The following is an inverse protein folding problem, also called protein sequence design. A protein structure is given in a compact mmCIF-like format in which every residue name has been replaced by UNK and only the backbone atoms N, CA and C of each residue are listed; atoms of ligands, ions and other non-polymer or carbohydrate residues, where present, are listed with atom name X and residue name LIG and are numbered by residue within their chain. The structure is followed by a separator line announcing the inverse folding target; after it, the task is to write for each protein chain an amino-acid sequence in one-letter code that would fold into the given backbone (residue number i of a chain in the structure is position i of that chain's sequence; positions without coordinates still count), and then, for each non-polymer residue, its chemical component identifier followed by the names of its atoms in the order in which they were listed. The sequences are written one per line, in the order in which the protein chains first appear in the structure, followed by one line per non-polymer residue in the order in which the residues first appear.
data_IF_270554219331
#
_entry.id   IF_270554219331
#
_cell.length_a   1.000
_cell.length_b   1.000
_cell.length_c   1.000
_cell.angle_alpha   90.00
_cell.angle_beta   90.00
_cell.angle_gamma   90.00
#
_symmetry.space_group_name_H-M   'P 1'
#
loop_
_entity.id
_entity.type
_entity.pdbx_description
1 polymer ?
#
# COMPACT_ATOMS: atom_id res chain seq x y z
N UNK A 1 26.05 18.35 -68.05
CA UNK A 1 25.20 18.62 -67.10
C UNK A 1 24.34 18.42 -66.00
N UNK A 2 24.52 17.14 -65.37
CA UNK A 2 23.71 16.64 -64.46
C UNK A 2 24.40 15.50 -63.59
N UNK A 3 25.39 15.79 -63.05
CA UNK A 3 25.84 15.28 -62.12
C UNK A 3 26.13 16.16 -60.77
N UNK A 4 26.00 17.20 -60.86
CA UNK A 4 25.57 18.54 -59.90
C UNK A 4 24.40 18.36 -59.13
N UNK A 5 23.15 18.16 -60.04
CA UNK A 5 21.87 18.13 -59.26
C UNK A 5 21.64 17.12 -58.91
N UNK A 6 22.18 15.75 -58.60
CA UNK A 6 22.12 14.57 -57.57
C UNK A 6 22.98 15.07 -56.62
N UNK A 7 24.17 15.07 -56.80
CA UNK A 7 25.08 15.83 -55.68
C UNK A 7 23.83 16.26 -54.31
N UNK A 8 23.17 17.46 -55.19
CA UNK A 8 22.26 18.52 -54.17
C UNK A 8 21.25 18.13 -53.59
N UNK A 9 20.96 16.93 -54.50
CA UNK A 9 19.36 16.15 -53.89
C UNK A 9 19.65 15.20 -52.67
N UNK A 10 21.03 14.47 -52.69
CA UNK A 10 21.76 13.80 -52.03
C UNK A 10 21.52 14.91 -50.84
N UNK A 11 22.44 15.82 -50.91
CA UNK A 11 22.41 16.81 -49.32
C UNK A 11 21.41 17.54 -48.63
N UNK A 12 20.44 17.63 -49.50
CA UNK A 12 18.75 17.99 -49.06
C UNK A 12 18.26 16.95 -48.25
N UNK A 13 18.75 15.62 -48.71
CA UNK A 13 18.26 14.10 -48.19
C UNK A 13 18.65 13.49 -46.69
N UNK A 14 19.90 14.17 -46.74
CA UNK A 14 20.65 13.66 -45.35
C UNK A 14 20.69 15.31 -44.41
N UNK A 15 19.97 16.02 -44.59
CA UNK A 15 19.36 17.31 -43.47
C UNK A 15 17.78 17.04 -43.09
N UNK A 16 17.31 16.23 -43.84
CA UNK A 16 15.74 15.74 -43.41
C UNK A 16 15.87 14.03 -42.56
N UNK A 17 16.97 14.23 -42.18
CA UNK A 17 17.21 12.96 -40.94
C UNK A 17 17.22 14.00 -39.65
N UNK A 18 15.73 14.32 -39.44
CA UNK A 18 15.66 14.83 -37.89
C UNK A 18 15.25 13.69 -36.96
N UNK A 19 16.59 13.83 -35.95
CA UNK A 19 16.93 13.31 -34.86
C UNK A 19 15.71 12.98 -34.05
N UNK A 20 15.15 11.51 -34.49
CA UNK A 20 14.29 10.61 -34.07
C UNK A 20 14.97 11.19 -32.17
N UNK A 21 14.07 11.89 -31.76
CA UNK A 21 14.19 11.88 -30.34
C UNK A 21 13.80 10.48 -29.60
N UNK A 22 14.70 9.62 -29.47
CA UNK A 22 14.08 8.70 -28.53
C UNK A 22 13.40 9.28 -27.58
N UNK A 23 12.25 9.22 -27.31
CA UNK A 23 11.45 9.96 -26.20
C UNK A 23 11.72 8.81 -24.94
N UNK A 24 13.35 8.61 -24.08
CA UNK A 24 13.56 8.19 -23.24
C UNK A 24 12.85 8.04 -22.00
N UNK A 25 12.28 6.78 -22.13
CA UNK A 25 10.64 5.92 -21.50
C UNK A 25 11.41 5.52 -20.11
N UNK A 26 11.48 6.35 -18.85
CA UNK A 26 11.67 5.72 -18.00
C UNK A 26 11.14 4.63 -17.19
N UNK A 27 11.34 3.50 -17.00
CA UNK A 27 10.58 2.42 -16.29
C UNK A 27 10.23 3.00 -15.08
N UNK A 28 8.66 2.34 -15.42
CA UNK A 28 8.01 2.48 -13.50
C UNK A 28 8.90 2.37 -12.37
N UNK A 29 8.58 2.40 -11.08
CA UNK A 29 9.42 2.50 -10.36
C UNK A 29 8.56 1.42 -9.03
N UNK A 30 9.45 0.54 -8.52
CA UNK A 30 8.77 -0.54 -7.97
C UNK A 30 8.31 0.06 -6.78
N UNK A 31 7.41 0.09 -6.06
CA UNK A 31 6.57 0.33 -4.71
C UNK A 31 6.68 -0.75 -3.84
N UNK A 32 7.06 -0.74 -2.18
CA UNK A 32 6.58 -2.07 -1.40
C UNK A 32 6.87 -1.41 0.44
N UNK A 33 5.77 -1.53 1.17
CA UNK A 33 5.76 -1.80 2.43
C UNK A 33 7.03 -2.35 3.18
N UNK A 34 6.96 -2.17 4.83
CA UNK A 34 7.63 -3.35 5.72
C UNK A 34 7.26 -2.34 6.60
N UNK A 35 6.52 -3.44 7.49
CA UNK A 35 6.64 -4.81 7.79
C UNK A 35 5.84 -5.37 6.71
N UNK A 36 4.40 -4.90 6.60
CA UNK A 36 3.37 -5.75 5.35
C UNK A 36 3.07 -4.60 4.83
N UNK A 37 1.70 -4.57 4.36
CA UNK A 37 1.01 -3.56 3.75
C UNK A 37 -0.55 -3.71 4.56
N UNK A 38 -0.72 -4.72 5.55
CA UNK A 38 -1.26 -4.55 6.64
C UNK A 38 -0.81 -4.30 7.75
N UNK A 39 -0.98 -3.34 8.75
CA UNK A 39 -0.51 -2.40 10.05
C UNK A 39 -1.08 -2.19 10.88
N UNK A 40 -0.73 -2.53 12.70
CA UNK A 40 -1.74 -2.26 13.16
C UNK A 40 -1.61 -0.78 13.35
N UNK A 41 -2.69 0.00 13.90
CA UNK A 41 -2.86 1.00 14.97
C UNK A 41 -1.83 1.70 15.31
N UNK A 42 -1.47 2.66 14.98
CA UNK A 42 -0.41 3.53 16.40
C UNK A 42 1.25 2.54 16.12
N UNK A 43 1.09 1.87 14.91
CA UNK A 43 2.73 1.01 14.62
C UNK A 43 2.82 1.93 13.28
N UNK A 44 4.14 1.77 13.21
CA UNK A 44 5.16 2.22 12.27
C UNK A 44 5.12 1.68 10.74
N UNK A 45 5.25 2.23 9.79
CA UNK A 45 5.50 1.83 8.67
C UNK A 45 6.42 2.27 8.07
N UNK A 46 7.53 1.68 6.90
CA UNK A 46 7.99 2.11 6.14
C UNK A 46 7.60 1.71 4.52
N UNK A 47 7.75 2.87 3.60
CA UNK A 47 6.99 2.51 2.23
C UNK A 47 8.75 2.79 1.58
N UNK A 48 9.00 1.93 0.82
CA UNK A 48 10.16 1.59 -0.10
C UNK A 48 9.91 2.10 -1.78
N UNK A 49 10.33 2.98 -2.49
CA UNK A 49 10.05 2.89 -3.70
C UNK A 49 11.69 2.56 -4.43
N UNK A 50 11.83 1.93 -5.56
CA UNK A 50 13.07 1.59 -5.81
C UNK A 50 13.04 2.43 -7.60
N UNK A 51 14.02 3.19 -8.18
CA UNK A 51 13.75 3.20 -9.49
C UNK A 51 14.92 2.78 -9.86
N UNK A 52 15.39 3.29 -11.40
CA UNK A 52 16.59 3.25 -11.93
C UNK A 52 17.76 4.06 -11.07
N UNK A 53 19.44 3.07 -11.25
CA UNK A 53 20.43 3.62 -10.63
C UNK A 53 20.70 5.30 -10.97
N UNK A 54 19.80 6.01 -11.83
CA UNK A 54 20.25 7.11 -12.02
C UNK A 54 19.45 7.99 -11.34
N UNK A 55 18.48 7.34 -10.98
CA UNK A 55 17.05 7.90 -10.10
C UNK A 55 18.24 9.02 -8.82
N UNK A 56 17.75 10.86 -8.95
CA UNK A 56 18.21 11.57 -7.82
C UNK A 56 16.92 11.94 -7.28
N UNK A 57 16.03 11.78 -7.38
CA UNK A 57 14.88 12.34 -6.32
C UNK A 57 13.34 11.72 -6.53
N UNK A 58 12.71 11.12 -5.40
CA UNK A 58 11.62 10.26 -5.42
C UNK A 58 10.36 11.48 -5.03
N UNK A 59 9.11 10.93 -4.95
CA UNK A 59 8.18 11.27 -4.63
C UNK A 59 6.49 10.35 -4.55
N UNK A 60 6.79 10.36 -3.64
CA UNK A 60 5.14 9.89 -2.18
C UNK A 60 4.12 10.21 -2.69
N UNK A 61 2.89 9.69 -4.10
CA UNK A 61 1.78 10.29 -3.73
C UNK A 61 0.96 9.32 -2.68
N UNK A 62 0.01 10.15 -1.85
CA UNK A 62 -1.07 9.18 -1.25
C UNK A 62 -2.57 9.78 -1.69
N UNK A 63 -3.26 8.65 -2.29
CA UNK A 63 -4.57 9.57 -2.37
C UNK A 63 -4.48 10.49 -3.52
N UNK A 64 -3.67 10.35 -4.57
CA UNK A 64 -3.39 11.35 -5.75
C UNK A 64 -2.87 12.51 -5.17
N UNK A 65 -2.93 12.94 -3.90
CA UNK A 65 -1.67 14.18 -3.28
C UNK A 65 -0.73 13.90 -2.65
N UNK A 66 0.64 14.56 -3.35
CA UNK A 66 2.44 14.76 -3.01
C UNK A 66 2.05 14.57 -1.30
N UNK A 67 2.61 13.57 -0.92
CA UNK A 67 2.31 13.19 0.47
C UNK A 67 4.09 14.03 1.05
N UNK A 68 4.93 12.69 0.56
CA UNK A 68 6.36 12.87 0.66
C UNK A 68 7.28 13.39 -0.43
N UNK A 69 8.35 13.52 -0.14
CA UNK A 69 9.77 14.15 -1.47
C UNK A 69 11.11 13.96 -1.02
N UNK A 70 11.57 12.64 -0.86
CA UNK A 70 13.01 11.87 -0.46
C UNK A 70 14.26 12.07 -1.82
N UNK A 71 14.80 12.28 -1.27
CA UNK A 71 16.38 11.54 -1.98
C UNK A 71 16.76 10.43 -1.56
N UNK A 72 17.58 9.91 -3.30
CA UNK A 72 17.85 8.67 -3.10
C UNK A 72 18.88 8.25 -1.59
N UNK A 73 18.89 6.99 -1.03
CA UNK A 73 19.76 6.43 -0.01
C UNK A 73 20.39 5.15 -1.11
N UNK A 74 21.87 5.07 -1.31
CA UNK A 74 22.39 3.47 -1.91
C UNK A 74 21.80 2.80 -0.76
N UNK A 75 21.55 1.68 -1.43
CA UNK A 75 21.52 0.29 0.06
C UNK A 75 22.06 -0.99 -0.83
N UNK A 76 23.49 -0.82 -1.28
CA UNK A 76 24.42 -2.07 -1.91
C UNK A 76 24.05 -0.99 -3.33
N UNK A 77 23.96 -1.94 -4.36
CA UNK A 77 24.05 -1.59 -5.76
C UNK A 77 22.09 -1.13 -6.42
N UNK A 78 21.36 -0.74 -5.08
CA UNK A 78 20.10 -0.16 -5.81
C UNK A 78 20.16 1.03 -5.31
N UNK A 79 19.09 1.85 -5.85
CA UNK A 79 18.84 3.03 -6.02
C UNK A 79 17.51 3.30 -5.15
N UNK A 80 17.30 3.45 -3.91
CA UNK A 80 15.54 3.64 -3.04
C UNK A 80 15.44 4.54 -1.99
N UNK A 81 14.37 5.03 -2.25
CA UNK A 81 14.01 6.18 -1.58
C UNK A 81 13.22 5.50 0.29
N UNK A 82 13.34 5.72 1.15
CA UNK A 82 12.66 5.39 2.40
C UNK A 82 11.88 6.09 2.94
N UNK A 83 10.35 6.18 3.29
CA UNK A 83 9.40 7.25 3.39
C UNK A 83 8.68 6.46 5.05
N UNK A 84 8.74 6.96 5.89
CA UNK A 84 8.58 6.93 7.14
C UNK A 84 7.29 7.19 7.55
N UNK A 85 6.33 6.73 7.50
CA UNK A 85 4.95 6.50 8.43
C UNK A 85 5.06 6.35 9.84
N UNK A 86 5.25 7.78 10.68
CA UNK A 86 5.53 7.27 12.18
C UNK A 86 4.28 6.31 13.04
N UNK A 87 3.08 7.01 12.55
CA UNK A 87 1.96 5.63 13.46
C UNK A 87 0.92 5.81 12.40
N UNK A 88 0.53 3.88 11.91
CA UNK A 88 -0.44 4.17 11.06
C UNK A 88 -1.71 4.25 11.68
N UNK A 89 -2.94 4.94 10.95
CA UNK A 89 -4.34 5.71 11.84
C UNK A 89 -5.14 4.90 10.83
N UNK A 90 -6.54 5.45 10.41
CA UNK A 90 -7.76 5.45 9.51
C UNK A 90 -7.18 6.44 8.69
N UNK A 91 -6.33 7.70 8.90
CA UNK A 91 -6.41 8.72 8.32
C UNK A 91 -5.18 8.39 6.97
N UNK A 92 -4.26 7.33 7.46
CA UNK A 92 -2.89 7.35 6.41
C UNK A 92 -2.97 5.77 5.88
N UNK A 93 -4.14 5.21 6.07
CA UNK A 93 -4.76 3.99 5.46
C UNK A 93 -5.03 4.66 4.11
N UNK A 94 -5.06 3.62 3.08
CA UNK A 94 -5.45 4.25 1.62
C UNK A 94 -3.93 4.46 0.60
N UNK A 95 -4.07 3.91 -0.53
CA UNK A 95 -3.20 4.38 -1.74
C UNK A 95 -2.28 5.00 -1.71
N UNK A 96 -1.25 4.27 -1.96
CA UNK A 96 0.25 5.19 -2.34
C UNK A 96 1.20 5.11 -3.97
N UNK A 97 1.26 6.07 -4.57
CA UNK A 97 1.97 5.27 -5.42
C UNK A 97 3.75 6.39 -5.47
N UNK A 98 4.20 5.85 -6.22
CA UNK A 98 5.78 6.63 -5.88
C UNK A 98 6.07 6.93 -7.78
N UNK A 99 7.04 7.90 -7.97
CA UNK A 99 7.63 8.41 -9.12
C UNK A 99 8.95 9.14 -8.54
N UNK A 100 10.09 8.76 -9.75
CA UNK A 100 10.88 9.00 -9.37
C UNK A 100 11.61 10.13 -10.20
N UNK A 101 12.73 10.77 -10.14
CA UNK A 101 13.23 11.52 -11.46
C UNK A 101 14.38 11.13 -12.03
N UNK A 102 14.75 10.48 -12.86
CA UNK A 102 16.01 11.03 -13.74
C UNK A 102 16.83 11.97 -14.34
N UNK A 103 17.56 11.91 -14.43
CA UNK A 103 18.04 13.35 -15.12
C UNK A 103 16.51 14.41 -14.83
N UNK A 104 16.64 15.19 -16.35
CA UNK A 104 15.37 16.21 -16.48
C UNK A 104 14.14 15.53 -16.54
N UNK A 105 13.84 14.09 -16.41
CA UNK A 105 12.63 13.09 -17.05
C UNK A 105 11.93 12.84 -15.65
N UNK A 106 10.56 12.65 -15.37
CA UNK A 106 10.28 11.74 -14.04
C UNK A 106 9.60 10.49 -15.13
N UNK A 107 9.52 9.43 -14.06
CA UNK A 107 9.09 8.29 -14.08
C UNK A 107 7.27 8.32 -14.76
N UNK A 108 6.91 7.11 -15.13
CA UNK A 108 5.54 6.89 -14.79
C UNK A 108 5.39 6.58 -13.67
N UNK A 109 4.22 6.80 -12.85
CA UNK A 109 4.00 6.37 -11.27
C UNK A 109 3.99 4.35 -11.20
N UNK A 110 4.37 4.25 -10.44
CA UNK A 110 4.32 2.89 -9.58
C UNK A 110 2.88 2.06 -9.69
N UNK A 111 2.99 0.48 -10.04
CA UNK A 111 1.60 0.19 -9.51
C UNK A 111 1.35 0.89 -7.78
N UNK A 112 -0.21 0.72 -7.49
CA UNK A 112 -0.69 1.28 -6.37
C UNK A 112 0.04 0.36 -5.31
N UNK A 113 0.14 0.83 -3.78
CA UNK A 113 0.30 0.00 -2.71
C UNK A 113 -0.98 0.75 -1.42
N UNK A 114 -2.05 -0.42 -1.67
CA UNK A 114 -2.80 0.22 -0.91
C UNK A 114 -2.16 -0.51 0.75
N UNK A 115 -2.23 0.60 1.69
CA UNK A 115 -2.06 0.14 2.81
C UNK A 115 -3.28 0.63 3.85
N UNK A 116 -3.53 -0.69 4.71
CA UNK A 116 -4.10 -1.09 5.40
C UNK A 116 -4.03 -1.29 7.00
N UNK A 117 -4.97 -0.06 7.41
CA UNK A 117 -4.69 -0.11 9.21
C UNK A 117 -5.86 -1.55 9.75
N UNK A 118 -5.27 -1.84 10.68
CA UNK A 118 -5.94 -2.83 11.46
C UNK A 118 -5.34 -2.80 13.04
N UNK A 119 -6.31 -3.70 13.86
CA UNK A 119 -6.29 -3.29 15.63
C UNK A 119 -7.06 -1.73 15.54
N UNK A 120 -8.45 -1.41 15.02
CA UNK A 120 -8.99 -0.08 15.14
C UNK A 120 -10.06 -0.54 16.11
N UNK A 121 -10.46 -2.26 16.43
CA UNK A 121 -11.32 -2.38 17.69
C UNK A 121 -10.24 -3.34 17.98
N UNK A 122 -10.99 -3.32 19.64
CA UNK A 122 -10.23 -3.99 20.85
C UNK A 122 -10.96 -5.88 19.87
N UNK A 123 -10.13 -6.76 20.22
CA UNK A 123 -10.78 -8.30 20.19
C UNK A 123 -11.38 -8.76 21.34
N UNK A 124 -12.57 -9.06 21.19
CA UNK A 124 -13.55 -9.27 22.44
C UNK A 124 -12.92 -10.86 23.18
N UNK A 125 -12.70 -11.28 24.71
CA UNK A 125 -12.76 -12.25 25.28
C UNK A 125 -14.10 -13.14 25.24
N UNK A 126 -13.91 -14.67 24.52
CA UNK A 126 -15.23 -15.45 24.85
C UNK A 126 -14.45 -16.06 25.91
N UNK A 127 -15.45 -16.04 26.84
CA UNK A 127 -15.14 -17.44 27.79
C UNK A 127 -16.78 -18.24 27.99
N UNK A 128 -16.30 -19.32 28.09
CA UNK A 128 -17.53 -20.44 28.37
C UNK A 128 -17.77 -20.91 29.91
N UNK A 129 -18.96 -21.20 30.33
CA UNK A 129 -18.96 -21.96 31.86
C UNK A 129 -20.32 -22.67 31.46
N UNK A 130 -20.36 -24.54 32.15
CA UNK A 130 -19.08 -24.49 33.08
C UNK A 130 -17.63 -24.65 32.50
N UNK A 131 -17.84 -25.07 31.47
CA UNK A 131 -16.40 -25.51 30.49
C UNK A 131 -16.17 -25.95 28.95
N UNK A 132 -15.58 -25.65 28.23
CA UNK A 132 -15.61 -26.21 26.94
C UNK A 132 -15.98 -27.30 26.41
N UNK A 133 -16.42 -28.71 27.75
CA UNK A 133 -16.80 -30.10 27.41
C UNK A 133 -17.88 -29.93 28.06
N UNK A 134 -19.04 -30.43 27.66
CA UNK A 134 -20.44 -30.88 28.60
C UNK A 134 -20.67 -31.75 28.45
N UNK A 135 -22.01 -32.10 28.86
CA UNK A 135 -22.61 -33.23 28.35
C UNK A 135 -23.56 -33.23 27.81
N UNK A 136 -24.57 -34.38 26.93
CA UNK A 136 -25.36 -33.92 26.19
C UNK A 136 -26.84 -33.42 26.94
N UNK A 137 -27.30 -32.45 27.19
CA UNK A 137 -28.40 -31.98 27.07
C UNK A 137 -27.77 -31.02 28.05
N UNK A 138 -26.74 -30.59 28.72
CA UNK A 138 -26.54 -29.34 29.22
C UNK A 138 -26.63 -27.74 28.92
N UNK A 139 -27.15 -27.24 29.94
CA UNK A 139 -27.19 -25.59 28.84
C UNK A 139 -25.80 -25.21 29.02
N UNK A 140 -25.05 -24.27 28.17
CA UNK A 140 -24.24 -23.43 28.33
C UNK A 140 -23.99 -21.83 27.98
N UNK A 141 -22.99 -21.42 28.93
CA UNK A 141 -23.64 -19.94 29.26
C UNK A 141 -22.11 -19.31 28.65
N UNK A 142 -22.32 -18.27 27.44
CA UNK A 142 -21.25 -17.38 26.80
C UNK A 142 -21.51 -16.64 27.28
N UNK A 143 -19.77 -15.79 27.65
CA UNK A 143 -19.62 -14.63 28.25
C UNK A 143 -18.45 -13.98 27.68
N UNK A 144 -19.12 -12.92 26.79
CA UNK A 144 -18.34 -12.57 25.54
C UNK A 144 -18.10 -10.75 26.54
N UNK A 145 -16.31 -10.04 26.94
CA UNK A 145 -16.05 -9.14 27.32
C UNK A 145 -14.79 -8.39 26.14
N UNK A 146 -15.34 -7.24 26.26
CA UNK A 146 -14.83 -6.46 25.02
C UNK A 146 -13.89 -5.13 26.09
N UNK A 147 -13.39 -4.88 26.23
CA UNK A 147 -11.98 -3.39 26.87
C UNK A 147 -12.78 -2.08 26.97
N UNK A 148 -13.15 -2.31 25.72
CA UNK A 148 -14.23 -0.46 25.51
C UNK A 148 -15.42 -0.85 25.04
N UNK A 149 -16.16 0.25 25.52
CA UNK A 149 -17.47 0.56 25.76
C UNK A 149 -18.66 -0.10 24.93
N UNK A 150 -18.62 -0.86 24.42
CA UNK A 150 -19.82 -1.43 23.65
C UNK A 150 -20.11 -2.24 24.07
N UNK A 151 -22.20 -1.99 24.19
CA UNK A 151 -22.73 -2.95 25.10
C UNK A 151 -23.44 -3.89 24.10
N UNK A 152 -22.92 -4.46 22.86
CA UNK A 152 -23.73 -5.02 21.66
C UNK A 152 -22.45 -6.31 21.37
N UNK A 153 -22.71 -7.72 21.66
CA UNK A 153 -22.42 -8.45 20.97
C UNK A 153 -23.05 -9.26 20.02
N UNK A 154 -22.40 -9.94 19.10
CA UNK A 154 -22.89 -10.96 18.33
C UNK A 154 -22.06 -12.36 18.51
N UNK A 155 -22.89 -13.43 18.72
CA UNK A 155 -21.75 -14.60 19.01
C UNK A 155 -22.60 -15.64 17.53
N UNK A 156 -21.76 -15.48 17.07
CA UNK A 156 -21.83 -16.50 15.54
C UNK A 156 -20.84 -17.83 15.71
N UNK A 157 -21.95 -19.06 15.42
CA UNK A 157 -21.50 -20.87 15.46
C UNK A 157 -21.05 -21.00 14.05
N UNK A 158 -19.88 -21.58 14.19
CA UNK A 158 -18.86 -21.83 12.78
C UNK A 158 -19.88 -23.66 12.50
N UNK A 159 -19.95 -23.78 11.25
CA UNK A 159 -20.58 -24.53 10.55
C UNK A 159 -22.02 -24.83 10.15
N UNK A 160 -22.98 -23.71 10.67
CA UNK A 160 -24.14 -23.53 10.68
C UNK A 160 -24.47 -22.23 10.07
N UNK A 161 -25.48 -22.04 9.21
CA UNK A 161 -25.91 -20.63 8.36
C UNK A 161 -25.56 -19.75 9.00
N UNK A 162 -24.81 -18.39 8.72
CA UNK A 162 -24.89 -17.16 9.48
C UNK A 162 -25.95 -16.47 10.15
N UNK A 163 -27.20 -17.42 10.25
CA UNK A 163 -27.71 -16.32 11.37
C UNK A 163 -27.20 -15.72 12.77
N UNK A 164 -27.31 -14.74 12.64
CA UNK A 164 -27.06 -14.43 14.46
C UNK A 164 -28.49 -14.73 15.36
N UNK A 165 -28.00 -15.75 16.49
CA UNK A 165 -28.81 -15.90 17.34
C UNK A 165 -28.97 -14.53 18.29
N UNK A 166 -29.26 -13.56 18.23
CA UNK A 166 -29.90 -12.02 18.63
C UNK A 166 -30.49 -12.76 20.31
N UNK A 167 -29.57 -12.83 21.35
CA UNK A 167 -29.75 -12.97 22.67
C UNK A 167 -29.63 -11.42 23.50
N UNK A 168 -30.44 -10.79 23.98
CA UNK A 168 -29.64 -9.48 24.98
C UNK A 168 -29.62 -10.03 26.27
N UNK A 169 -28.31 -9.67 26.29
CA UNK A 169 -27.53 -10.02 27.69
C UNK A 169 -27.59 -8.81 28.55
N UNK A 170 -28.20 -9.41 29.79
CA UNK A 170 -28.19 -8.82 31.05
C UNK A 170 -26.69 -7.80 31.55
N UNK A 171 -26.45 -6.49 31.43
CA UNK A 171 -26.16 -6.21 32.25
C UNK A 171 -25.63 -6.24 33.87
N UNK A 172 -24.63 -7.07 33.86
CA UNK A 172 -24.08 -7.12 35.19
C UNK A 172 -23.22 -6.54 35.67
N UNK A 173 -23.52 -5.53 36.77
CA UNK A 173 -22.79 -3.99 37.12
C UNK A 173 -21.68 -4.37 38.39
#
# INVERSE_FOLDING_TARGET
MTSTLTALLYLGLFLSQTVSTEKQNLSKPIIWAKPDFMIPKGKQALIFCQGTPEAVKYQLYFEGHLFLQQSPKQHGRRNIAMFHIPAMTPLTAGQYKCIYRSKKLWSNPSDPLDLVVTELYDTPTLSVHPGPEVTSGENVSFYCRLGTATNKFFLLKEGRSPHPQHRYGNTQV
#
